data_IF_837362639021
#
_entry.id   IF_837362639021
#
_cell.length_a   1.000
_cell.length_b   1.000
_cell.length_c   1.000
_cell.angle_alpha   90.00
_cell.angle_beta   90.00
_cell.angle_gamma   90.00
#
_symmetry.space_group_name_H-M   'P 1'
#
loop_
_entity.id
_entity.type
_entity.pdbx_description
1 polymer ?
#
# COMPACT_ATOMS: atom_id res chain seq x y z
N UNK A 1 -16.94 17.49 -10.56
CA UNK A 1 -16.23 15.93 -10.53
C UNK A 1 -16.14 15.25 -8.79
N UNK A 2 -17.24 14.05 -8.49
CA UNK A 2 -17.35 13.61 -7.23
C UNK A 2 -15.95 12.54 -7.12
N UNK A 3 -14.63 13.26 -6.67
CA UNK A 3 -13.32 12.38 -6.08
C UNK A 3 -14.09 11.26 -5.60
N UNK A 4 -13.91 9.73 -5.56
CA UNK A 4 -14.19 8.44 -5.06
C UNK A 4 -12.97 8.40 -4.00
N UNK A 5 -14.01 7.79 -2.92
CA UNK A 5 -12.91 7.30 -1.80
C UNK A 5 -11.75 6.74 -2.16
N UNK A 6 -12.09 5.85 -2.76
CA UNK A 6 -11.00 4.76 -3.91
C UNK A 6 -9.68 5.59 -4.46
N UNK A 7 -10.40 6.23 -4.98
CA UNK A 7 -9.34 7.57 -5.96
C UNK A 7 -8.21 8.11 -5.00
N UNK A 8 -8.78 9.26 -3.47
CA UNK A 8 -8.17 9.35 -2.70
C UNK A 8 -7.20 8.26 -1.82
N UNK A 9 -7.50 6.98 -1.43
CA UNK A 9 -6.79 6.40 -1.15
C UNK A 9 -5.21 6.24 -2.00
N UNK A 10 -5.88 5.80 -3.43
CA UNK A 10 -4.61 5.55 -4.25
C UNK A 10 -3.75 6.09 -4.47
N UNK A 11 -4.48 7.93 -4.75
CA UNK A 11 -3.20 8.96 -4.83
C UNK A 11 -2.46 9.12 -3.62
N UNK A 12 -3.30 9.01 -2.51
CA UNK A 12 -2.15 8.74 -0.93
C UNK A 12 -1.33 7.48 -0.97
N UNK A 13 -1.40 6.55 -1.67
CA UNK A 13 -0.50 5.39 -1.87
C UNK A 13 1.02 6.34 -2.81
N UNK A 14 0.35 6.86 -3.78
CA UNK A 14 1.48 7.15 -4.98
C UNK A 14 2.09 8.54 -4.50
N UNK A 15 1.29 9.50 -3.43
CA UNK A 15 2.19 10.23 -2.88
C UNK A 15 3.11 9.87 -1.68
N UNK A 16 2.56 8.87 -1.01
CA UNK A 16 3.78 8.64 0.34
C UNK A 16 4.85 7.51 -0.44
N UNK A 17 4.78 7.19 -1.48
CA UNK A 17 5.37 6.45 -2.41
C UNK A 17 6.88 7.77 -2.69
N UNK A 18 6.04 8.49 -3.58
CA UNK A 18 6.83 9.59 -4.18
C UNK A 18 7.89 10.43 -3.02
N UNK A 19 7.48 10.65 -1.60
CA UNK A 19 7.84 10.96 -0.58
C UNK A 19 8.86 10.36 -0.11
N UNK A 20 8.72 9.52 -0.25
CA UNK A 20 9.86 7.83 0.15
C UNK A 20 11.29 7.98 -0.80
N UNK A 21 10.39 8.08 -1.84
CA UNK A 21 11.78 7.78 -2.88
C UNK A 21 12.49 9.27 -3.01
N UNK A 22 11.83 10.53 -2.70
CA UNK A 22 12.58 11.96 -3.12
C UNK A 22 13.16 12.11 -1.08
N UNK A 23 13.05 11.27 -0.56
CA UNK A 23 13.74 11.59 0.86
C UNK A 23 14.93 10.89 0.85
N UNK A 24 14.48 9.65 0.35
CA UNK A 24 16.12 8.70 -0.24
C UNK A 24 16.77 9.17 -1.21
N UNK A 25 16.60 9.95 -2.20
CA UNK A 25 17.22 10.52 -2.79
C UNK A 25 18.22 11.64 -2.63
N UNK A 26 17.22 12.57 -1.86
CA UNK A 26 18.13 13.66 -1.21
C UNK A 26 18.33 14.74 0.04
N UNK A 27 17.91 13.49 0.71
CA UNK A 27 18.25 13.86 2.12
C UNK A 27 19.56 13.29 2.66
N UNK A 28 20.26 14.60 3.68
CA UNK A 28 21.76 14.64 3.86
C UNK A 28 22.11 13.26 4.51
N UNK A 29 21.13 12.80 5.38
CA UNK A 29 21.49 11.46 5.63
C UNK A 29 22.12 9.80 4.96
N UNK A 30 21.35 10.30 3.51
CA UNK A 30 21.65 9.31 2.83
C UNK A 30 22.60 9.37 1.71
N UNK A 31 23.00 10.52 1.45
CA UNK A 31 24.31 11.51 0.17
C UNK A 31 25.20 10.59 0.17
N UNK A 32 25.99 10.29 1.57
CA UNK A 32 27.25 9.44 1.59
C UNK A 32 26.98 7.65 1.77
N UNK A 33 25.56 7.59 1.04
CA UNK A 33 25.57 6.38 1.59
C UNK A 33 25.23 5.45 0.32
N UNK A 34 25.94 4.31 -0.31
CA UNK A 34 25.99 3.51 -2.10
C UNK A 34 24.44 3.67 -2.38
N UNK A 35 24.49 4.80 -3.50
CA UNK A 35 23.07 4.84 -4.71
C UNK A 35 22.13 3.17 -4.10
N UNK A 36 23.23 1.78 -4.09
CA UNK A 36 22.12 0.28 -4.12
C UNK A 36 21.14 0.69 -2.87
N UNK A 37 21.64 1.52 -1.84
CA UNK A 37 20.70 1.49 -0.75
C UNK A 37 19.33 2.00 -1.23
N UNK A 38 19.56 3.46 -1.40
CA UNK A 38 18.21 4.14 -2.05
C UNK A 38 17.30 3.66 -3.00
N UNK A 39 17.99 2.64 -3.99
CA UNK A 39 17.40 1.45 -4.87
C UNK A 39 16.32 0.53 -3.99
N UNK A 40 17.39 0.09 -3.29
CA UNK A 40 16.45 -0.99 -2.20
C UNK A 40 15.32 -0.38 -1.69
N UNK A 41 15.58 0.55 -0.87
CA UNK A 41 14.53 1.12 -0.24
C UNK A 41 13.37 1.73 -0.82
N UNK A 42 13.52 2.25 -2.48
CA UNK A 42 12.65 2.58 -3.33
C UNK A 42 11.77 1.64 -3.79
N UNK A 43 12.39 0.24 -4.27
CA UNK A 43 11.75 -1.12 -4.64
C UNK A 43 10.95 -1.58 -3.48
N UNK A 44 11.36 -1.67 -1.81
CA UNK A 44 10.71 -2.13 -1.20
C UNK A 44 9.20 -1.19 -0.97
N UNK A 45 9.65 0.11 -1.00
CA UNK A 45 8.54 0.66 -0.78
C UNK A 45 7.36 0.75 -2.17
N UNK A 46 8.11 0.04 -3.29
CA UNK A 46 7.52 0.50 -4.77
C UNK A 46 6.21 -0.63 -4.34
N UNK A 47 6.74 -2.08 -3.79
CA UNK A 47 5.86 -3.17 -4.07
C UNK A 47 5.30 -3.25 -3.25
N UNK A 48 5.07 -2.55 -1.90
CA UNK A 48 3.76 -2.09 -0.91
C UNK A 48 2.41 -1.42 -1.24
N UNK A 49 3.44 -0.16 -1.89
CA UNK A 49 2.71 0.26 -3.03
C UNK A 49 1.77 -0.04 -4.44
N UNK A 50 2.00 -0.83 -5.08
CA UNK A 50 1.54 -1.82 -6.04
C UNK A 50 0.13 -2.90 -5.16
N UNK A 51 1.02 -3.38 -4.28
CA UNK A 51 -0.08 -4.42 -3.37
C UNK A 51 -1.08 -3.52 -2.90
N UNK A 52 -1.07 -2.37 -2.13
CA UNK A 52 -2.20 -1.45 -1.72
C UNK A 52 -2.87 -0.40 -2.90
N UNK A 53 -2.69 -0.54 -3.88
CA UNK A 53 -3.45 -0.20 -5.07
C UNK A 53 -3.67 -0.91 -5.65
N UNK A 54 -3.51 -2.18 -6.30
CA UNK A 54 -3.99 -3.59 -6.71
C UNK A 54 -5.65 -4.05 -5.42
N UNK A 55 -5.16 -3.84 -4.56
CA UNK A 55 -6.41 -4.34 -4.17
C UNK A 55 -7.45 -3.56 -3.38
N UNK A 56 -7.02 -2.32 -4.05
CA UNK A 56 -8.52 -0.88 -4.05
C UNK A 56 -8.60 -0.88 -5.10
N UNK A 57 -8.21 -1.46 -6.37
CA UNK A 57 -8.62 -1.54 -7.42
C UNK A 57 -9.75 -2.68 -7.63
N UNK A 58 -9.02 -4.03 -7.51
CA UNK A 58 -10.16 -5.39 -7.77
C UNK A 58 -10.93 -5.23 -6.51
N UNK A 59 -11.04 -4.61 -5.97
CA UNK A 59 -11.32 -4.37 -4.45
C UNK A 59 -13.10 -5.32 -4.61
N UNK A 60 -13.72 -5.06 -5.90
CA UNK A 60 -15.35 -5.65 -5.92
C UNK A 60 -15.38 -6.47 -6.03
N UNK A 61 -13.85 -7.12 -7.31
CA UNK A 61 -13.71 -8.68 -7.68
C UNK A 61 -13.81 -9.71 -6.27
N UNK A 62 -12.89 -9.32 -5.84
CA UNK A 62 -12.14 -9.78 -4.43
C UNK A 62 -13.62 -9.75 -3.59
N UNK A 63 -14.47 -9.03 -3.55
CA UNK A 63 -15.30 -9.10 -2.72
C UNK A 63 -16.32 -9.94 -2.91
N UNK A 64 -16.74 -10.48 -4.24
CA UNK A 64 -17.52 -11.26 -5.14
C UNK A 64 -16.98 -12.52 -4.97
N UNK A 65 -16.08 -13.30 -4.60
CA UNK A 65 -15.35 -13.90 -4.70
C UNK A 65 -15.34 -14.97 -3.31
N UNK A 66 -15.17 -16.25 -3.22
CA UNK A 66 -15.35 -17.15 -2.30
C UNK A 66 -14.70 -16.39 -1.09
N UNK A 67 -14.91 -16.90 0.23
CA UNK A 67 -14.07 -16.28 1.38
C UNK A 67 -12.63 -16.94 1.70
N UNK A 68 -12.10 -18.31 0.95
CA UNK A 68 -11.12 -18.92 0.72
C UNK A 68 -10.21 -17.57 -0.22
N UNK A 69 -10.40 -17.36 -1.15
CA UNK A 69 -10.27 -16.49 -2.27
C UNK A 69 -9.99 -15.13 -1.57
N UNK A 70 -10.76 -14.21 -0.53
CA UNK A 70 -10.44 -13.23 0.24
C UNK A 70 -9.60 -13.41 0.92
N UNK A 71 -9.21 -14.45 1.92
CA UNK A 71 -8.16 -14.57 2.28
C UNK A 71 -7.12 -14.92 2.31
N UNK A 72 -6.71 -15.28 1.30
CA UNK A 72 -5.69 -15.36 0.10
C UNK A 72 -5.30 -14.23 -0.17
N UNK A 73 -5.71 -13.61 -0.59
CA UNK A 73 -5.84 -11.90 -0.98
C UNK A 73 -4.70 -11.71 0.23
N UNK A 74 -5.85 -11.38 1.41
CA UNK A 74 -5.50 -10.19 2.02
C UNK A 74 -3.93 -10.74 2.46
N UNK A 75 -3.46 -12.02 2.74
CA UNK A 75 -2.62 -13.07 2.99
C UNK A 75 -1.23 -12.27 2.31
N UNK A 76 -1.22 -12.69 1.01
CA UNK A 76 -0.74 -11.99 0.20
C UNK A 76 -0.30 -10.76 0.26
N UNK A 77 -1.17 -9.60 0.52
CA UNK A 77 -1.19 -8.27 1.10
C UNK A 77 -0.48 -8.06 1.87
N UNK A 78 -0.52 -8.75 3.10
CA UNK A 78 0.07 -8.61 4.64
C UNK A 78 1.61 -8.81 4.23
N UNK A 79 1.86 -10.14 3.13
CA UNK A 79 3.33 -10.39 2.49
C UNK A 79 3.53 -9.26 2.03
N UNK A 80 3.04 -8.61 0.90
CA UNK A 80 3.65 -7.37 0.13
C UNK A 80 3.96 -6.16 1.10
N UNK A 81 3.26 -5.93 2.35
CA UNK A 81 3.64 -5.09 3.29
C UNK A 81 5.09 -4.89 4.25
N UNK A 82 5.30 -6.39 4.37
CA UNK A 82 6.74 -7.13 5.22
C UNK A 82 7.79 -6.01 5.14
N UNK A 83 8.28 -5.77 3.53
CA UNK A 83 9.19 -4.27 2.99
C UNK A 83 9.06 -3.29 3.36
N UNK A 84 8.05 -2.83 3.90
CA UNK A 84 7.87 -1.31 4.36
C UNK A 84 8.77 -1.67 5.98
N UNK A 85 9.12 -2.76 6.65
CA UNK A 85 9.42 -2.94 7.72
C UNK A 85 10.60 -1.68 7.83
N UNK A 86 11.67 -2.12 6.71
CA UNK A 86 12.78 -1.34 6.58
C UNK A 86 12.89 0.00 5.74
N UNK A 87 11.94 0.57 5.19
CA UNK A 87 11.43 1.83 4.60
C UNK A 87 11.40 2.67 5.83
N UNK A 88 9.91 2.03 6.69
CA UNK A 88 9.52 3.18 8.10
C UNK A 88 11.05 3.48 8.76
N UNK A 89 11.77 2.32 9.34
CA UNK A 89 13.28 2.42 9.78
C UNK A 89 14.14 3.31 8.99
N UNK A 90 14.07 3.79 8.04
CA UNK A 90 15.06 4.67 7.01
C UNK A 90 14.18 5.82 7.14
N UNK A 91 12.95 5.72 7.12
CA UNK A 91 12.16 7.30 6.73
C UNK A 91 11.05 7.29 7.96
N UNK A 92 9.86 7.32 7.15
CA UNK A 92 8.85 7.26 8.26
C UNK A 92 7.78 6.37 8.49
N UNK A 93 7.84 5.69 9.28
CA UNK A 93 6.59 4.59 9.16
C UNK A 93 4.99 4.70 9.54
N UNK A 94 5.13 5.94 10.12
CA UNK A 94 3.72 6.05 10.86
C UNK A 94 2.74 6.85 8.98
N UNK A 95 3.30 7.66 7.86
CA UNK A 95 2.24 7.69 7.09
C UNK A 95 1.86 6.04 6.48
N UNK A 96 3.07 5.48 5.43
CA UNK A 96 2.37 4.04 5.54
C UNK A 96 1.37 3.01 6.73
N UNK A 97 1.49 3.23 7.27
CA UNK A 97 0.83 2.63 8.97
C UNK A 97 -0.63 3.34 8.37
N UNK A 98 -0.34 4.46 8.52
CA UNK A 98 -2.41 5.12 8.19
C UNK A 98 -2.50 4.78 6.58
N UNK A 99 -2.01 4.51 5.96
CA UNK A 99 -2.39 4.06 4.70
C UNK A 99 -3.01 2.63 4.53
N UNK A 100 -2.34 1.84 5.32
CA UNK A 100 -2.36 0.16 5.59
C UNK A 100 -4.03 -0.20 6.31
N UNK A 101 -4.02 0.56 7.39
CA UNK A 101 -5.23 0.79 7.93
C UNK A 101 -6.84 1.08 7.20
N UNK A 102 -6.17 2.34 6.71
CA UNK A 102 -7.42 3.17 5.62
C UNK A 102 -7.72 2.26 4.79
N UNK A 103 -6.73 1.41 3.79
CA UNK A 103 -6.82 0.57 2.76
C UNK A 103 -7.82 -0.79 3.26
N UNK A 104 -7.28 -1.03 4.47
CA UNK A 104 -8.33 -2.45 4.83
C UNK A 104 -9.69 -2.29 5.15
N UNK A 105 -9.79 -0.86 6.13
CA UNK A 105 -10.92 -0.44 6.55
C UNK A 105 -12.06 -0.36 5.50
N UNK A 106 -11.22 0.53 4.07
CA UNK A 106 -12.29 0.73 2.93
C UNK A 106 -12.32 -0.43 2.21
N UNK A 107 -11.52 -1.67 2.22
CA UNK A 107 -11.85 -3.20 1.68
C UNK A 107 -13.14 -4.08 2.40
N UNK A 108 -12.82 -4.03 3.86
CA UNK A 108 -13.26 -4.42 4.39
C UNK A 108 -14.92 -3.95 4.79
N UNK A 109 -15.50 -2.61 4.90
CA UNK A 109 -16.90 -2.13 4.14
C UNK A 109 -16.82 -2.72 3.13
N UNK A 110 -16.09 -2.37 1.97
CA UNK A 110 -16.75 -2.43 0.43
C UNK A 110 -17.25 -4.00 0.38
N UNK A 111 -16.47 -4.89 1.02
CA UNK A 111 -16.96 -6.16 1.04
C UNK A 111 -18.25 -6.51 1.84
N UNK A 112 -18.30 -6.21 3.16
CA UNK A 112 -19.93 -5.86 3.42
C UNK A 112 -20.95 -5.71 3.07
N UNK A 113 -20.74 -4.59 1.84
CA UNK A 113 -21.41 -3.94 1.12
C UNK A 113 -22.27 -4.85 -0.14
N UNK A 114 -21.13 -6.04 -0.21
CA UNK A 114 -21.30 -7.04 -1.50
C UNK A 114 -22.25 -8.06 -0.87
N UNK A 115 -23.46 -7.60 -1.58
CA UNK A 115 -24.36 -9.49 -1.33
C UNK A 115 -23.97 -10.36 -1.57
N UNK A 116 -23.99 -11.31 -0.97
CA UNK A 116 -23.42 -13.14 -1.25
C UNK A 116 -24.78 -13.31 -2.69
N UNK A 117 -24.29 -13.53 -3.49
CA UNK A 117 -25.24 -14.46 -4.57
C UNK A 117 -25.99 -15.32 -3.78
N UNK A 118 -26.96 -15.53 -3.93
CA UNK A 118 -27.99 -16.68 -3.55
C UNK A 118 -28.13 -17.52 -4.76
#
# INVERSE_FOLDING_TARGET
MSTSVRDLIITGWAIIFAVTVGVVAFHPSFVDEPPINAIRIAGFAFISMVAGILLLRFTEIIGRSSARSRKITLGIFIVCILPLIPVGMATFGMPWAALIIITLVYVRWKWALVTPAS
#
